data_IF_070632248767
#
_entry.id   IF_070632248767
#
_cell.length_a   1.000
_cell.length_b   1.000
_cell.length_c   1.000
_cell.angle_alpha   90.00
_cell.angle_beta   90.00
_cell.angle_gamma   90.00
#
_symmetry.space_group_name_H-M   'P 1'
#
loop_
_entity.id
_entity.type
_entity.pdbx_description
1 polymer ?
#
# COMPACT_ATOMS: atom_id res chain seq x y z
N UNK A 1 -20.43 -2.12 38.44
CA UNK A 1 -18.83 -1.02 38.19
C UNK A 1 -17.66 -1.95 37.53
N UNK A 2 -17.16 -2.87 38.37
CA UNK A 2 -16.23 -3.88 38.40
C UNK A 2 -16.48 -4.87 36.93
N UNK A 3 -17.83 -4.97 36.51
CA UNK A 3 -18.20 -5.41 35.36
C UNK A 3 -17.65 -4.75 33.85
N UNK A 4 -18.34 -3.52 34.07
CA UNK A 4 -18.36 -2.41 32.97
C UNK A 4 -17.10 -2.30 32.40
N UNK A 5 -15.86 -2.35 33.09
CA UNK A 5 -14.46 -1.84 33.00
C UNK A 5 -14.42 -3.12 31.93
N UNK A 6 -14.17 -4.47 33.09
CA UNK A 6 -13.72 -5.58 32.37
C UNK A 6 -14.78 -6.32 31.00
N UNK A 7 -15.86 -5.86 30.89
CA UNK A 7 -16.19 -5.93 29.67
C UNK A 7 -15.52 -5.22 28.67
N UNK A 8 -15.46 -3.65 28.77
CA UNK A 8 -14.66 -3.02 28.08
C UNK A 8 -13.02 -3.42 27.35
N UNK A 9 -12.48 -3.70 28.38
CA UNK A 9 -11.04 -4.29 28.41
C UNK A 9 -11.50 -5.21 26.76
N UNK A 10 -12.31 -6.23 27.48
CA UNK A 10 -12.27 -7.41 26.58
C UNK A 10 -12.61 -7.19 25.43
N UNK A 11 -13.59 -6.14 24.90
CA UNK A 11 -14.06 -5.43 23.51
C UNK A 11 -13.44 -4.58 23.13
N UNK A 12 -12.07 -4.38 23.85
CA UNK A 12 -11.11 -3.25 23.49
C UNK A 12 -10.37 -4.79 22.43
N UNK A 13 -10.03 -5.39 22.89
CA UNK A 13 -9.03 -6.21 22.42
C UNK A 13 -9.64 -7.28 21.94
N UNK A 14 -10.99 -7.61 21.65
CA UNK A 14 -11.89 -8.00 20.23
C UNK A 14 -11.78 -7.18 19.52
N UNK A 15 -11.46 -5.62 19.16
CA UNK A 15 -11.53 -4.56 18.30
C UNK A 15 -10.25 -5.04 17.92
N UNK A 16 -9.10 -4.99 18.79
CA UNK A 16 -7.69 -4.57 18.10
C UNK A 16 -7.35 -6.34 17.46
N UNK A 17 -8.37 -7.41 17.10
CA UNK A 17 -8.07 -8.51 17.23
C UNK A 17 -9.22 -8.40 15.33
N UNK A 18 -9.83 -7.17 15.56
CA UNK A 18 -10.59 -6.92 14.32
C UNK A 18 -12.11 -8.01 14.10
N UNK A 19 -12.30 -8.56 15.61
CA UNK A 19 -13.29 -9.22 15.95
C UNK A 19 -14.75 -8.14 15.71
N UNK A 20 -14.49 -7.09 15.55
CA UNK A 20 -15.86 -6.28 16.06
C UNK A 20 -15.54 -5.02 16.00
N UNK A 21 -16.00 -4.19 15.21
CA UNK A 21 -16.03 -2.50 14.40
C UNK A 21 -15.76 -1.89 15.50
N UNK A 22 -15.14 -0.46 15.23
CA UNK A 22 -14.67 0.68 16.05
C UNK A 22 -15.98 1.83 16.46
N UNK A 23 -16.86 1.55 15.15
CA UNK A 23 -18.37 2.11 16.07
C UNK A 23 -19.39 1.16 17.38
N UNK A 24 -19.16 -0.43 16.99
CA UNK A 24 -19.73 -1.24 18.08
C UNK A 24 -18.89 -0.87 19.14
N UNK A 25 -17.16 -0.78 19.72
CA UNK A 25 -16.71 -0.35 20.35
C UNK A 25 -16.93 1.29 21.43
N UNK A 26 -17.46 1.71 20.35
CA UNK A 26 -17.47 2.91 21.05
C UNK A 26 -18.94 3.51 21.61
N UNK A 27 -20.10 2.66 21.31
CA UNK A 27 -20.92 2.29 22.40
C UNK A 27 -20.68 1.97 23.74
N UNK A 28 -19.58 1.40 23.92
CA UNK A 28 -19.04 1.12 25.65
C UNK A 28 -18.26 1.84 26.26
N UNK A 29 -17.76 2.66 25.56
CA UNK A 29 -16.87 3.74 26.07
C UNK A 29 -17.74 4.76 26.21
N UNK A 30 -18.87 5.20 25.11
CA UNK A 30 -20.24 6.20 25.86
C UNK A 30 -20.90 5.84 27.25
N UNK A 31 -21.28 4.47 27.56
CA UNK A 31 -21.98 4.07 28.73
C UNK A 31 -20.56 3.79 29.98
N UNK A 32 -19.49 4.19 29.73
CA UNK A 32 -18.61 4.23 30.75
C UNK A 32 -18.24 5.78 31.14
N UNK A 33 -18.37 6.36 30.18
CA UNK A 33 -18.28 7.95 30.56
C UNK A 33 -19.34 8.57 31.07
N UNK A 34 -20.47 8.22 31.25
CA UNK A 34 -21.12 8.48 32.27
C UNK A 34 -20.76 8.34 33.41
N UNK A 35 -20.21 7.26 33.90
CA UNK A 35 -19.80 7.06 35.36
C UNK A 35 -19.05 8.07 35.76
N UNK A 36 -19.28 9.17 36.67
CA UNK A 36 -18.28 10.42 37.33
C UNK A 36 -16.82 9.35 38.08
N UNK A 37 -16.45 9.15 37.92
CA UNK A 37 -15.11 9.01 39.19
C UNK A 37 -14.18 9.36 38.26
N UNK A 38 -13.34 10.46 38.74
CA UNK A 38 -12.40 11.54 38.20
C UNK A 38 -11.05 10.51 37.59
N UNK A 39 -10.64 9.69 38.47
CA UNK A 39 -9.62 9.06 37.93
C UNK A 39 -9.65 7.98 36.44
N UNK A 40 -10.84 7.27 36.80
CA UNK A 40 -11.31 6.09 36.20
C UNK A 40 -11.23 6.85 34.66
N UNK A 41 -12.33 7.79 34.71
CA UNK A 41 -12.25 8.74 33.46
C UNK A 41 -11.15 9.19 32.29
N UNK A 42 -9.96 10.01 33.32
CA UNK A 42 -8.92 9.85 32.42
C UNK A 42 -8.20 9.02 32.01
N UNK A 43 -8.31 7.99 32.12
CA UNK A 43 -7.52 6.81 31.96
C UNK A 43 -8.53 6.31 31.22
N UNK A 44 -9.75 5.78 31.17
CA UNK A 44 -10.63 5.74 29.70
C UNK A 44 -9.88 6.70 28.71
N UNK A 45 -10.00 7.74 28.54
CA UNK A 45 -9.89 9.29 27.69
C UNK A 45 -8.90 8.68 26.74
N UNK A 46 -7.59 8.60 27.51
CA UNK A 46 -5.98 8.18 26.98
C UNK A 46 -6.45 6.85 25.95
N UNK A 47 -7.24 5.59 26.76
CA UNK A 47 -7.51 4.38 25.84
C UNK A 47 -8.20 4.53 24.94
N UNK A 48 -9.52 5.84 24.91
CA UNK A 48 -10.10 6.00 23.33
C UNK A 48 -9.37 6.74 22.56
N UNK A 49 -8.73 7.63 22.94
CA UNK A 49 -7.95 8.45 21.88
C UNK A 49 -6.58 7.24 21.23
N UNK A 50 -6.08 6.49 22.23
CA UNK A 50 -5.05 5.38 21.49
C UNK A 50 -5.89 4.59 20.46
N UNK A 51 -7.21 4.22 20.50
CA UNK A 51 -7.85 3.58 19.48
C UNK A 51 -8.37 4.32 18.35
N UNK A 52 -8.98 5.26 18.73
CA UNK A 52 -8.78 6.30 17.82
C UNK A 52 -8.34 6.54 16.71
N UNK A 53 -6.60 6.90 17.16
CA UNK A 53 -5.32 6.86 16.16
C UNK A 53 -5.15 5.22 15.22
N UNK A 54 -5.57 4.08 16.26
CA UNK A 54 -5.15 3.00 15.84
C UNK A 54 -6.69 2.80 14.57
N UNK A 55 -7.83 3.03 14.75
CA UNK A 55 -8.51 3.28 13.64
C UNK A 55 -8.13 3.87 12.88
N UNK A 56 -8.04 5.58 13.01
CA UNK A 56 -7.15 6.34 11.38
C UNK A 56 -6.40 6.03 10.63
N UNK A 57 -5.08 4.81 11.49
CA UNK A 57 -4.41 4.46 10.80
C UNK A 57 -4.86 3.15 10.16
N UNK A 58 -5.53 2.34 10.13
CA UNK A 58 -6.32 1.71 9.85
C UNK A 58 -7.02 1.90 8.55
N UNK A 59 -7.92 2.54 8.65
CA UNK A 59 -8.85 3.33 7.65
C UNK A 59 -7.22 4.36 6.66
N UNK A 60 -6.25 4.87 6.69
CA UNK A 60 -5.42 5.20 5.91
C UNK A 60 -3.90 3.89 5.32
N UNK A 61 -4.24 3.30 6.04
CA UNK A 61 -3.62 1.72 5.32
C UNK A 61 -4.40 1.37 4.20
N UNK A 62 -5.80 1.34 4.58
CA UNK A 62 -6.77 0.74 3.32
C UNK A 62 -6.97 2.01 1.97
N UNK A 63 -6.76 2.97 2.46
CA UNK A 63 -6.08 3.89 1.57
C UNK A 63 -5.21 3.73 0.45
N UNK A 64 -3.85 3.91 1.11
CA UNK A 64 -2.62 3.35 0.97
C UNK A 64 -2.84 1.97 -0.16
N UNK A 65 -3.52 0.94 0.33
CA UNK A 65 -3.27 -0.21 -0.63
C UNK A 65 -4.56 0.22 -2.09
N UNK A 66 -5.62 0.91 -1.81
CA UNK A 66 -6.36 1.29 -2.57
C UNK A 66 -5.10 1.77 -3.59
N UNK A 67 -4.99 3.10 -3.23
CA UNK A 67 -3.60 4.08 -4.30
C UNK A 67 -2.75 3.29 -5.17
N UNK A 68 -1.86 2.16 -4.25
CA UNK A 68 -1.00 1.11 -4.92
C UNK A 68 -1.45 0.48 -5.83
N UNK A 69 -2.47 0.00 -5.62
CA UNK A 69 -3.06 -0.99 -6.20
C UNK A 69 -3.41 -0.20 -7.67
N UNK A 70 -3.88 1.11 -7.44
CA UNK A 70 -4.74 1.95 -8.55
C UNK A 70 -3.27 2.14 -9.71
N UNK A 71 -2.45 2.83 -9.29
CA UNK A 71 -0.60 2.97 -9.36
C UNK A 71 -0.34 1.88 -10.01
N UNK A 72 -0.27 0.75 -9.42
CA UNK A 72 0.06 -0.50 -10.77
C UNK A 72 -0.97 -0.88 -11.71
N UNK A 73 -1.83 -0.77 -11.07
CA UNK A 73 -2.82 -1.41 -12.50
C UNK A 73 -2.76 -0.16 -13.89
N UNK A 74 -2.78 1.18 -13.18
CA UNK A 74 -2.43 2.25 -14.26
C UNK A 74 -1.30 1.36 -15.11
N UNK A 75 0.16 1.23 -14.51
CA UNK A 75 1.11 1.42 -15.13
C UNK A 75 1.18 0.09 -16.32
N UNK A 76 0.83 -1.35 -15.75
CA UNK A 76 -0.08 -2.40 -16.58
C UNK A 76 -0.85 -2.19 -17.48
N UNK A 77 -1.57 -1.42 -17.54
CA UNK A 77 -2.58 -1.03 -18.67
C UNK A 77 -2.06 -0.18 -19.48
N UNK A 78 -0.98 0.55 -19.22
CA UNK A 78 0.07 1.74 -20.09
C UNK A 78 1.19 0.63 -20.47
N UNK A 79 1.44 -0.11 -20.05
CA UNK A 79 2.35 -1.25 -20.72
C UNK A 79 1.72 -1.91 -21.87
N UNK A 80 0.81 -2.37 -21.39
CA UNK A 80 0.14 -3.27 -22.19
C UNK A 80 -0.78 -2.77 -23.58
N UNK A 81 -0.94 -1.26 -23.58
CA UNK A 81 -1.03 -0.68 -24.63
C UNK A 81 -0.36 -0.46 -25.43
N UNK A 82 0.75 -0.15 -25.37
CA UNK A 82 2.19 -0.28 -25.92
C UNK A 82 2.77 -1.51 -26.48
N UNK A 83 2.59 -2.75 -25.52
CA UNK A 83 2.49 -3.96 -26.59
C UNK A 83 1.75 -4.68 -27.80
N UNK A 84 0.20 -4.00 -27.32
CA UNK A 84 -0.55 -4.24 -28.44
C UNK A 84 -0.05 -3.40 -29.66
N UNK A 85 -0.07 -1.95 -29.62
CA UNK A 85 0.10 -1.36 -30.72
C UNK A 85 0.86 -1.84 -31.85
N UNK A 86 2.66 -2.06 -31.14
CA UNK A 86 3.69 -2.91 -31.41
C UNK A 86 3.18 -4.32 -32.16
N UNK A 87 2.72 -5.45 -31.12
CA UNK A 87 1.82 -6.37 -31.71
C UNK A 87 1.70 -6.13 -33.19
N UNK A 88 0.34 -5.42 -32.82
CA UNK A 88 -0.76 -5.00 -34.38
C UNK A 88 0.08 -4.23 -35.30
N UNK A 89 1.15 -4.04 -35.58
CA UNK A 89 1.93 -3.28 -36.52
C UNK A 89 3.19 -4.73 -36.76
N UNK A 90 3.08 -5.34 -36.21
CA UNK A 90 4.38 -6.41 -36.53
C UNK A 90 3.31 -7.54 -37.30
N UNK A 91 1.63 -7.57 -36.93
CA UNK A 91 1.08 -8.49 -37.20
C UNK A 91 0.68 -8.12 -38.97
N UNK A 92 0.64 -7.10 -38.99
CA UNK A 92 0.13 -6.48 -40.19
C UNK A 92 0.97 -6.36 -41.66
N UNK A 93 1.28 -6.49 -42.79
CA UNK A 93 1.89 -7.58 -43.52
C UNK A 93 2.68 -5.58 -44.49
N UNK A 94 1.85 -4.74 -44.47
CA UNK A 94 2.31 -3.87 -44.83
C UNK A 94 3.05 -2.46 -43.57
N UNK A 95 2.58 -2.84 -42.36
CA UNK A 95 3.52 -2.21 -41.30
C UNK A 95 4.65 -3.01 -40.86
N UNK A 96 4.82 -4.34 -40.62
CA UNK A 96 5.61 -5.29 -40.16
C UNK A 96 7.40 -4.57 -40.97
N UNK A 97 7.34 -4.03 -42.16
CA UNK A 97 8.54 -3.51 -42.63
C UNK A 97 9.28 -1.97 -41.85
N UNK A 98 8.27 -1.33 -41.37
CA UNK A 98 8.37 -0.02 -40.66
C UNK A 98 8.32 -0.08 -39.25
N UNK A 99 8.05 -1.39 -38.58
CA UNK A 99 8.67 -1.60 -37.11
C UNK A 99 9.88 -1.51 -36.88
N UNK A 100 10.53 -0.39 -36.49
CA UNK A 100 11.68 -0.24 -35.88
C UNK A 100 12.11 -1.53 -34.70
N UNK A 101 13.95 -1.37 -34.87
CA UNK A 101 14.35 -2.23 -33.56
C UNK A 101 13.98 -1.87 -32.21
N UNK A 102 13.86 -0.51 -32.07
CA UNK A 102 13.58 0.32 -30.99
C UNK A 102 12.19 -0.02 -30.32
N UNK A 103 11.26 -0.15 -31.49
CA UNK A 103 9.69 -0.27 -31.05
C UNK A 103 9.38 -2.00 -30.81
N UNK A 104 10.61 -3.06 -31.50
CA UNK A 104 10.67 -4.07 -30.93
C UNK A 104 11.05 -4.53 -29.49
N UNK A 105 11.98 -3.34 -28.86
CA UNK A 105 12.78 -3.32 -27.87
C UNK A 105 11.81 -2.89 -26.53
N UNK A 106 11.08 -2.23 -27.07
CA UNK A 106 9.88 -1.38 -26.12
C UNK A 106 8.50 -2.43 -26.12
N UNK A 107 8.45 -3.74 -26.64
CA UNK A 107 8.02 -4.69 -26.13
C UNK A 107 8.10 -5.32 -24.64
N UNK A 108 9.41 -5.44 -24.74
CA UNK A 108 10.85 -6.30 -23.80
C UNK A 108 9.94 -5.40 -22.62
N UNK A 109 10.36 -4.08 -22.76
CA UNK A 109 10.45 -3.11 -21.55
C UNK A 109 9.30 -2.99 -20.98
N UNK A 110 7.76 -2.98 -21.76
CA UNK A 110 6.46 -2.87 -21.19
C UNK A 110 6.26 -4.53 -20.73
N UNK A 111 6.62 -5.48 -21.11
CA UNK A 111 6.48 -6.76 -20.23
C UNK A 111 7.30 -6.90 -19.18
N UNK A 112 8.35 -6.38 -18.65
CA UNK A 112 9.00 -6.42 -17.68
C UNK A 112 8.46 -5.41 -16.93
N UNK A 113 8.10 -4.28 -16.99
CA UNK A 113 7.22 -3.52 -16.63
C UNK A 113 5.98 -3.94 -15.96
N UNK A 114 5.15 -4.55 -16.89
CA UNK A 114 4.22 -5.62 -16.10
C UNK A 114 4.39 -6.16 -15.02
N UNK A 115 5.38 -6.99 -15.14
CA UNK A 115 5.46 -8.17 -14.64
C UNK A 115 6.20 -7.73 -13.42
N UNK A 116 7.35 -6.72 -13.05
CA UNK A 116 7.32 -5.59 -11.67
C UNK A 116 5.90 -5.07 -11.14
N UNK A 117 4.81 -4.67 -11.61
CA UNK A 117 3.82 -4.14 -11.32
C UNK A 117 2.58 -5.08 -10.59
N UNK A 118 2.64 -6.28 -11.28
CA UNK A 118 1.98 -7.54 -10.45
C UNK A 118 3.36 -8.06 -9.04
N UNK A 119 4.47 -8.03 -9.20
CA UNK A 119 5.50 -8.15 -8.05
C UNK A 119 5.25 -7.11 -6.88
N UNK A 120 4.62 -6.02 -7.45
CA UNK A 120 4.80 -4.98 -6.54
C UNK A 120 3.70 -5.14 -5.41
N UNK A 121 2.26 -5.53 -6.42
CA UNK A 121 0.89 -6.16 -6.14
C UNK A 121 0.87 -7.10 -4.86
N UNK A 122 1.71 -8.40 -5.34
CA UNK A 122 2.19 -9.54 -4.54
C UNK A 122 2.73 -9.39 -3.18
N UNK A 123 4.10 -8.50 -2.90
CA UNK A 123 4.94 -8.18 -2.03
C UNK A 123 3.73 -7.41 -1.15
N UNK A 124 2.99 -6.37 -1.66
CA UNK A 124 2.28 -5.45 -0.83
C UNK A 124 1.24 -6.54 -0.21
N UNK A 125 0.66 -7.28 -0.42
CA UNK A 125 -0.57 -7.99 -0.22
C UNK A 125 0.04 -8.72 1.29
N UNK A 126 1.85 -9.22 0.59
CA UNK A 126 2.42 -10.25 1.12
C UNK A 126 2.83 -9.26 2.70
N UNK A 127 3.11 -8.04 2.41
CA UNK A 127 3.59 -7.23 4.07
C UNK A 127 2.30 -7.06 4.84
N UNK A 128 1.05 -6.91 4.02
CA UNK A 128 -0.21 -6.62 4.82
C UNK A 128 -0.28 -7.69 6.03
N UNK A 129 -0.01 -9.34 5.39
CA UNK A 129 -0.19 -9.97 6.07
C UNK A 129 0.96 -10.56 6.75
N UNK A 130 2.04 -10.51 6.64
CA UNK A 130 3.42 -10.61 7.40
C UNK A 130 4.59 -9.47 7.13
N UNK A 131 4.70 -9.01 8.19
CA UNK A 131 5.79 -7.56 8.23
C UNK A 131 7.06 -7.82 7.68
N UNK A 132 7.54 -9.13 8.32
CA UNK A 132 9.25 -9.48 7.91
C UNK A 132 9.21 -9.41 6.37
N UNK A 133 8.39 -9.23 5.54
CA UNK A 133 8.62 -8.81 3.91
C UNK A 133 8.89 -7.47 3.71
N UNK A 134 8.99 -6.74 4.62
CA UNK A 134 9.42 -5.26 4.63
C UNK A 134 10.64 -5.09 3.89
N UNK A 135 11.46 -5.75 4.01
CA UNK A 135 12.76 -5.59 3.34
C UNK A 135 13.20 -6.04 2.33
N UNK A 136 12.19 -6.54 2.03
CA UNK A 136 12.29 -7.45 0.35
C UNK A 136 11.09 -6.61 -0.56
N UNK A 137 10.29 -5.89 0.09
CA UNK A 137 9.07 -4.80 -0.64
C UNK A 137 10.29 -3.35 -0.63
N UNK A 138 10.83 -3.09 -0.15
CA UNK A 138 11.75 -2.20 -0.12
C UNK A 138 13.01 -2.32 -1.31
N UNK A 139 13.96 -2.97 -1.19
CA UNK A 139 14.84 -3.48 -1.88
C UNK A 139 14.02 -3.57 -3.31
N UNK A 140 12.97 -4.33 -3.68
CA UNK A 140 12.29 -4.63 -4.65
C UNK A 140 11.97 -2.83 -5.39
N UNK A 141 11.40 -2.47 -4.84
CA UNK A 141 10.76 -0.87 -5.31
C UNK A 141 12.54 -0.12 -5.39
N UNK A 142 13.17 -0.55 -5.15
CA UNK A 142 14.62 0.50 -4.90
C UNK A 142 14.88 0.23 -6.30
N UNK A 143 15.08 -1.02 -6.26
CA UNK A 143 15.74 -1.77 -7.81
C UNK A 143 14.63 -1.16 -9.41
N UNK A 144 13.74 -1.24 -8.68
CA UNK A 144 12.68 -0.70 -9.77
C UNK A 144 12.66 0.62 -10.34
N UNK A 145 12.86 1.03 -9.42
CA UNK A 145 13.17 2.79 -9.71
C UNK A 145 14.59 3.13 -10.42
N UNK A 146 15.76 2.21 -9.88
CA UNK A 146 16.97 2.10 -10.33
C UNK A 146 17.37 1.86 -11.86
N UNK A 147 16.49 0.35 -12.22
CA UNK A 147 15.96 -0.04 -13.92
C UNK A 147 15.63 1.07 -14.57
N UNK A 148 13.88 1.76 -13.99
CA UNK A 148 13.37 3.14 -14.36
C UNK A 148 14.41 3.87 -14.75
N UNK A 149 15.65 4.42 -14.24
CA UNK A 149 16.51 5.37 -14.11
C UNK A 149 17.20 5.09 -15.47
N UNK A 150 17.91 3.38 -15.59
CA UNK A 150 18.76 3.19 -16.77
C UNK A 150 17.82 3.34 -17.73
N UNK A 151 16.31 2.63 -17.87
CA UNK A 151 15.83 3.00 -18.95
C UNK A 151 15.27 4.27 -19.29
N UNK A 152 15.45 5.56 -18.91
CA UNK A 152 15.14 6.90 -19.22
C UNK A 152 16.60 7.02 -20.07
N UNK A 153 17.51 6.97 -19.69
CA UNK A 153 19.08 6.99 -19.98
C UNK A 153 18.95 6.64 -21.55
N UNK A 154 18.82 5.09 -21.45
CA UNK A 154 18.59 4.27 -23.12
C UNK A 154 17.59 4.88 -24.09
N UNK A 155 16.32 5.70 -23.30
CA UNK A 155 15.25 6.09 -24.40
C UNK A 155 15.26 7.71 -24.86
N UNK A 156 16.32 8.15 -24.07
CA UNK A 156 16.70 9.87 -23.93
C UNK A 156 16.73 10.25 -25.70
N UNK A 157 15.92 10.98 -26.39
CA UNK A 157 15.84 11.67 -27.39
C UNK A 157 15.16 10.59 -28.36
N UNK A 158 14.50 9.41 -27.73
CA UNK A 158 13.52 8.93 -28.56
C UNK A 158 11.97 8.81 -28.99
N UNK A 159 11.47 8.66 -29.41
CA UNK A 159 9.44 8.76 -28.85
C UNK A 159 9.15 7.92 -28.04
N UNK A 160 9.90 7.17 -27.74
CA UNK A 160 9.56 6.08 -26.27
C UNK A 160 10.30 6.72 -25.01
N UNK A 161 10.84 8.33 -25.05
CA UNK A 161 11.30 8.61 -23.69
C UNK A 161 10.57 8.90 -22.49
N UNK A 162 9.71 9.30 -22.76
CA UNK A 162 8.49 9.17 -21.85
C UNK A 162 8.11 8.26 -20.42
N UNK A 163 8.22 7.05 -21.43
CA UNK A 163 7.67 5.68 -20.84
C UNK A 163 8.28 5.44 -19.39
N UNK A 164 9.82 5.35 -19.30
CA UNK A 164 10.35 5.04 -18.24
C UNK A 164 10.41 6.30 -17.16
N UNK A 165 9.92 7.50 -17.42
CA UNK A 165 9.54 8.94 -16.70
C UNK A 165 8.56 8.46 -16.21
N UNK A 166 7.41 8.35 -16.79
CA UNK A 166 5.84 7.44 -15.71
C UNK A 166 5.64 6.91 -15.02
N UNK A 167 6.52 5.98 -15.81
CA UNK A 167 7.13 4.10 -14.47
C UNK A 167 7.55 4.65 -13.62
N UNK A 168 8.68 5.40 -13.72
CA UNK A 168 9.85 6.32 -12.28
C UNK A 168 9.10 6.56 -11.48
N UNK A 169 8.12 7.82 -11.87
CA UNK A 169 7.24 8.71 -11.09
C UNK A 169 6.36 7.80 -10.09
N UNK A 170 5.73 6.71 -10.94
CA UNK A 170 4.82 5.53 -10.44
C UNK A 170 5.66 4.98 -9.14
N UNK A 171 7.06 4.18 -9.16
CA UNK A 171 7.78 3.58 -8.62
C UNK A 171 7.54 4.19 -7.13
N UNK A 172 7.94 6.28 -7.91
CA UNK A 172 8.66 6.26 -6.46
C UNK A 172 7.31 6.72 -5.74
N UNK A 173 6.13 7.33 -6.10
CA UNK A 173 4.61 6.99 -5.64
C UNK A 173 4.83 5.78 -4.14
N UNK A 174 4.65 4.78 -5.07
CA UNK A 174 4.51 3.05 -4.29
C UNK A 174 5.73 3.24 -3.31
N UNK A 175 6.27 3.74 -3.43
CA UNK A 175 7.55 3.97 -2.08
C UNK A 175 7.14 4.30 -1.15
N UNK A 176 6.83 5.82 -1.60
CA UNK A 176 6.38 6.74 -0.59
C UNK A 176 5.18 6.27 0.30
N UNK A 177 4.39 5.32 -0.38
CA UNK A 177 3.06 4.65 0.21
C UNK A 177 3.28 3.74 1.10
N UNK A 178 4.39 2.74 0.65
CA UNK A 178 5.00 1.89 1.34
C UNK A 178 5.78 1.99 2.66
N UNK A 179 6.77 3.32 2.45
CA UNK A 179 7.30 3.89 3.77
C UNK A 179 6.28 4.57 5.22
N UNK A 180 5.08 5.35 4.43
CA UNK A 180 3.65 5.49 4.93
C UNK A 180 2.88 4.28 5.82
N UNK A 181 2.96 3.41 5.11
CA UNK A 181 2.24 2.05 5.57
C UNK A 181 3.34 1.07 6.57
N UNK A 182 4.41 1.23 6.06
CA UNK A 182 5.55 0.46 7.33
C UNK A 182 5.41 1.04 8.51
N UNK A 183 5.69 2.70 8.40
CA UNK A 183 5.60 3.90 9.75
C UNK A 183 4.01 3.18 10.67
N UNK A 184 3.51 3.46 10.08
CA UNK A 184 2.01 3.19 10.26
C UNK A 184 1.51 2.07 11.07
N UNK A 185 2.22 0.63 10.64
CA UNK A 185 1.87 -0.21 11.25
C UNK A 185 3.39 -0.17 12.21
N UNK A 186 4.73 0.14 12.66
CA UNK A 186 5.28 0.26 13.45
C UNK A 186 4.26 1.21 14.87
N UNK A 187 3.82 2.03 14.28
CA UNK A 187 3.21 2.90 15.15
C UNK A 187 1.74 2.11 16.20
N UNK A 188 0.89 1.59 15.27
CA UNK A 188 0.01 0.28 15.71
C UNK A 188 0.44 -0.64 16.46
N UNK A 189 1.28 -1.31 16.27
CA UNK A 189 2.49 -2.35 16.66
C UNK A 189 2.62 -1.67 18.48
N UNK A 190 3.68 -0.55 18.12
CA UNK A 190 3.86 -0.23 19.57
C UNK A 190 2.61 -0.10 20.37
N UNK A 191 1.38 0.92 20.04
CA UNK A 191 0.25 0.71 20.80
C UNK A 191 -0.48 -0.24 21.21
N UNK A 192 -0.46 -0.99 20.43
CA UNK A 192 -1.47 -2.69 20.85
C UNK A 192 -0.61 -2.90 21.74
N UNK A 193 1.00 -3.26 21.87
CA UNK A 193 1.88 -3.66 23.19
C UNK A 193 1.61 -3.28 24.04
N UNK A 194 1.09 -2.01 24.42
CA UNK A 194 0.73 -1.33 25.58
C UNK A 194 -0.89 -1.75 25.83
N UNK A 195 -1.26 -2.42 25.44
CA UNK A 195 -2.57 -3.19 26.14
C UNK A 195 -3.26 -4.69 25.65
N UNK A 196 -1.77 -5.09 25.30
CA UNK A 196 -1.70 -6.73 25.45
C UNK A 196 -1.14 -7.10 26.48
N UNK A 197 -1.14 -6.13 27.99
CA UNK A 197 0.10 -6.45 29.09
C UNK A 197 -1.41 -6.60 29.87
N UNK A 198 -2.49 -6.24 29.65
CA UNK A 198 -3.82 -6.53 30.75
C UNK A 198 -4.83 -7.43 29.94
#
# INVERSE_FOLDING_TARGET
MVLSTRNTAYRTKAYLHHEISYSELGKDFDKLAEIKNNSLSVNLSKIWKDLEHIYQIDQRNAEIGQEIKKLADHSISKSNEYIRLVSEKLADDDLRSKVSKLERLVIIRANENTSSNYEIKVLFEQLKSDFRVKASMLSFLENSIQNAEIGKKHLAGTPFETMPQASQQANFRVMELTLEYIKNMEASLYRTKIYALF
#
